data_IF_425673865692
#
_entry.id   IF_425673865692
#
_cell.length_a   1.000
_cell.length_b   1.000
_cell.length_c   1.000
_cell.angle_alpha   90.00
_cell.angle_beta   90.00
_cell.angle_gamma   90.00
#
_symmetry.space_group_name_H-M   'P 1'
#
loop_
_entity.id
_entity.type
_entity.pdbx_description
1 polymer ?
#
# COMPACT_ATOMS: atom_id res chain seq x y z
N UNK A 1 9.32 24.70 10.80
CA UNK A 1 8.07 23.72 10.02
C UNK A 1 8.73 22.33 10.28
N UNK A 2 8.05 21.64 11.04
CA UNK A 2 8.79 19.82 10.98
C UNK A 2 8.09 19.26 10.25
N UNK A 3 9.00 19.10 9.16
CA UNK A 3 8.84 17.81 8.28
C UNK A 3 8.30 16.61 8.30
N UNK A 4 7.16 16.29 8.17
CA UNK A 4 6.86 14.86 8.45
C UNK A 4 6.99 13.55 6.94
N UNK A 5 7.50 12.47 7.60
CA UNK A 5 7.98 11.11 6.84
C UNK A 5 6.72 9.92 7.00
N UNK A 6 6.07 10.25 5.54
CA UNK A 6 5.24 8.78 5.38
C UNK A 6 6.44 8.08 4.76
N UNK A 7 6.30 6.78 5.50
CA UNK A 7 6.96 5.09 4.99
C UNK A 7 6.00 4.76 4.28
N UNK A 8 6.13 4.54 3.01
CA UNK A 8 5.44 3.55 1.71
C UNK A 8 5.96 2.35 2.04
N UNK A 9 5.18 1.54 2.47
CA UNK A 9 6.55 0.20 2.04
C UNK A 9 5.71 -0.71 1.00
N UNK A 10 5.99 -0.78 -0.36
CA UNK A 10 5.69 -1.89 -1.08
C UNK A 10 5.92 -3.26 -0.83
N UNK A 11 5.28 -4.07 -0.71
CA UNK A 11 5.97 -5.31 -0.28
C UNK A 11 6.06 -6.02 -1.94
N UNK A 12 7.59 -6.05 -2.41
CA UNK A 12 7.58 -6.77 -3.73
C UNK A 12 7.27 -5.88 -4.79
N UNK A 13 8.51 -5.08 -4.87
CA UNK A 13 8.39 -4.48 -6.28
C UNK A 13 9.92 -4.61 -6.49
N UNK A 14 10.73 -5.64 -7.21
CA UNK A 14 12.11 -5.23 -7.96
C UNK A 14 12.06 -4.54 -9.05
N UNK A 15 12.52 -3.41 -9.57
CA UNK A 15 12.44 -2.33 -10.34
C UNK A 15 13.58 -2.81 -11.26
N UNK A 16 13.66 -4.46 -11.68
CA UNK A 16 14.94 -4.79 -12.94
C UNK A 16 14.11 -4.87 -13.76
N UNK A 17 13.96 -4.37 -15.01
CA UNK A 17 13.57 -4.71 -16.46
C UNK A 17 11.82 -5.12 -16.80
N UNK A 18 11.57 -4.86 -17.88
CA UNK A 18 10.67 -5.00 -18.33
C UNK A 18 10.04 -6.09 -18.72
N UNK A 19 10.25 -7.41 -17.67
CA UNK A 19 9.37 -8.74 -18.43
C UNK A 19 8.55 -9.09 -16.74
N UNK A 20 7.50 -9.09 -17.44
CA UNK A 20 6.01 -9.27 -15.73
C UNK A 20 6.71 -10.65 -14.70
N UNK A 21 7.12 -9.86 -13.78
CA UNK A 21 7.56 -10.75 -13.08
C UNK A 21 6.26 -11.62 -12.30
N UNK A 22 6.57 -13.09 -12.92
CA UNK A 22 5.51 -14.13 -11.90
C UNK A 22 5.86 -14.29 -11.11
N UNK A 23 4.72 -14.21 -9.40
CA UNK A 23 4.91 -14.04 -8.54
C UNK A 23 4.08 -15.41 -7.93
N UNK A 24 4.75 -16.56 -7.52
CA UNK A 24 4.54 -17.89 -7.08
C UNK A 24 4.36 -17.52 -5.47
N UNK A 25 3.16 -17.64 -4.63
CA UNK A 25 2.95 -17.84 -3.14
C UNK A 25 3.01 -19.15 -2.62
N UNK A 26 3.55 -19.37 -1.88
CA UNK A 26 3.42 -20.72 -0.95
C UNK A 26 2.60 -21.34 -0.46
N UNK A 27 2.32 -22.35 -0.47
CA UNK A 27 0.82 -22.95 0.35
C UNK A 27 0.67 -22.10 1.52
N UNK A 28 1.50 -21.74 2.89
CA UNK A 28 0.98 -20.93 4.05
C UNK A 28 0.74 -19.71 3.51
N UNK A 29 1.28 -18.84 3.01
CA UNK A 29 1.34 -17.86 2.43
C UNK A 29 -0.47 -17.77 1.46
N UNK A 30 -0.69 -18.69 0.87
CA UNK A 30 -2.11 -18.73 -0.21
C UNK A 30 -3.30 -18.74 1.18
N UNK A 31 -2.78 -19.52 1.84
CA UNK A 31 -4.31 -20.03 3.24
C UNK A 31 -4.37 -18.80 4.04
N UNK A 32 -2.73 -18.16 4.61
CA UNK A 32 -3.26 -16.82 5.37
C UNK A 32 -3.72 -15.78 4.10
N UNK A 33 -3.72 -15.16 2.96
CA UNK A 33 -4.31 -14.25 2.26
C UNK A 33 -5.38 -14.78 1.47
N UNK A 34 -5.70 -16.07 1.63
CA UNK A 34 -7.45 -16.76 1.81
C UNK A 34 -8.45 -15.97 2.67
N UNK A 35 -7.32 -15.75 4.51
CA UNK A 35 -8.31 -15.74 5.25
C UNK A 35 -8.90 -14.06 4.59
N UNK A 36 -8.01 -13.37 4.44
CA UNK A 36 -8.58 -12.00 4.03
C UNK A 36 -9.27 -11.55 2.96
N UNK A 37 -8.88 -12.36 1.94
CA UNK A 37 -9.25 -12.20 0.35
C UNK A 37 -9.83 -13.28 0.14
N UNK A 38 -10.96 -14.50 0.40
CA UNK A 38 -11.49 -15.11 0.00
C UNK A 38 -11.13 -15.64 -1.65
N UNK A 39 -11.32 -16.63 -2.18
CA UNK A 39 -11.17 -16.32 -3.24
C UNK A 39 -10.04 -16.03 -4.34
N UNK A 40 -9.12 -15.39 -3.65
CA UNK A 40 -8.07 -14.95 -5.08
C UNK A 40 -7.15 -16.07 -5.55
N UNK A 41 -7.33 -17.29 -4.83
CA UNK A 41 -6.25 -18.15 -5.44
C UNK A 41 -7.08 -19.11 -6.40
N UNK A 42 -8.81 -18.75 -6.19
CA UNK A 42 -9.71 -19.98 -6.86
C UNK A 42 -9.00 -20.25 -8.52
N UNK A 43 -8.30 -19.73 -9.23
CA UNK A 43 -7.94 -19.46 -10.54
C UNK A 43 -6.73 -19.77 -10.74
N UNK A 44 -5.68 -19.13 -9.80
CA UNK A 44 -4.22 -19.49 -10.40
C UNK A 44 -3.87 -18.90 -8.90
N UNK A 45 -2.27 -19.67 -8.73
CA UNK A 45 -1.68 -19.92 -7.73
C UNK A 45 -0.03 -19.12 -7.95
N UNK A 46 -0.44 -18.35 -8.84
CA UNK A 46 0.74 -17.06 -9.69
C UNK A 46 0.01 -16.17 -10.11
N UNK A 47 0.58 -15.26 -9.63
CA UNK A 47 0.03 -13.61 -10.35
C UNK A 47 1.28 -12.77 -11.12
N UNK A 48 0.75 -12.79 -12.52
CA UNK A 48 1.78 -11.50 -13.19
C UNK A 48 1.42 -9.96 -12.42
N UNK A 49 2.04 -9.50 -12.11
CA UNK A 49 2.71 -7.94 -11.20
C UNK A 49 3.03 -7.17 -12.38
N UNK A 50 2.36 -6.82 -13.21
CA UNK A 50 2.70 -5.62 -14.48
C UNK A 50 2.38 -4.56 -14.34
N UNK A 51 3.48 -3.40 -14.10
CA UNK A 51 2.77 -1.76 -13.83
C UNK A 51 2.95 -1.39 -15.03
N UNK A 52 3.45 -1.60 -15.81
CA UNK A 52 3.29 -1.17 -17.02
C UNK A 52 2.20 -1.27 -17.78
N UNK A 53 1.34 -1.95 -17.73
CA UNK A 53 0.27 -1.95 -18.20
C UNK A 53 -1.14 -1.65 -17.91
N UNK A 54 -0.49 -0.88 -16.97
CA UNK A 54 -1.38 0.11 -15.95
C UNK A 54 -2.13 1.67 -16.70
N UNK A 55 -3.31 1.69 -16.31
CA UNK A 55 -3.96 2.58 -17.22
C UNK A 55 -3.50 3.76 -16.27
N UNK A 56 -3.73 5.29 -16.70
CA UNK A 56 -3.67 6.15 -16.03
C UNK A 56 -4.72 6.50 -14.44
N UNK A 57 -5.85 6.11 -14.80
CA UNK A 57 -7.01 5.89 -13.59
C UNK A 57 -6.75 4.57 -12.80
N UNK A 58 -5.47 4.09 -13.14
CA UNK A 58 -5.61 2.35 -11.90
C UNK A 58 -4.51 2.61 -11.35
N UNK A 59 -3.79 4.02 -11.32
CA UNK A 59 -2.73 4.13 -10.25
C UNK A 59 -2.73 5.80 -9.63
N UNK A 60 -2.61 5.44 -8.27
CA UNK A 60 -2.30 7.17 -7.34
C UNK A 60 -0.83 7.02 -7.23
N UNK A 61 -0.28 7.99 -7.22
CA UNK A 61 0.67 8.10 -6.10
C UNK A 61 0.16 8.52 -4.71
N UNK A 62 0.67 8.26 -3.53
CA UNK A 62 -0.19 8.53 -2.59
C UNK A 62 0.20 9.49 -1.68
N UNK A 63 0.77 10.43 -2.08
CA UNK A 63 1.30 11.67 -1.90
C UNK A 63 1.75 12.58 -3.11
N UNK A 64 0.82 13.48 -3.69
CA UNK A 64 0.92 14.09 -5.13
C UNK A 64 1.70 15.26 -5.09
N UNK A 65 2.19 15.66 -3.31
CA UNK A 65 2.91 16.84 -2.94
C UNK A 65 4.17 16.33 -2.06
N UNK A 66 5.23 16.84 -2.10
CA UNK A 66 6.12 16.22 -1.07
C UNK A 66 7.43 15.53 -1.85
N UNK A 67 8.56 15.26 -0.99
CA UNK A 67 9.83 14.87 -1.56
C UNK A 67 9.84 13.28 -1.47
N UNK A 68 9.72 12.53 -2.54
CA UNK A 68 10.06 11.09 -2.11
C UNK A 68 11.88 10.95 -2.22
N UNK A 69 12.00 9.21 -1.22
CA UNK A 69 13.20 9.39 -0.93
C UNK A 69 12.75 7.70 -1.02
N UNK A 70 13.51 6.62 -2.28
CA UNK A 70 13.60 5.31 -1.81
C UNK A 70 14.64 4.61 -0.64
N UNK A 71 14.31 4.36 -0.19
CA UNK A 71 14.67 3.23 0.97
C UNK A 71 14.87 1.61 0.63
N UNK A 72 15.83 0.87 1.29
CA UNK A 72 15.72 -0.39 1.67
C UNK A 72 14.96 -1.40 1.68
N UNK A 73 14.45 -2.27 1.03
CA UNK A 73 13.37 -3.05 1.23
C UNK A 73 12.15 -2.51 0.74
N UNK A 74 12.48 -1.90 -0.39
CA UNK A 74 10.82 -1.52 -1.48
C UNK A 74 10.18 -0.18 -0.53
N UNK A 75 11.05 0.19 0.33
CA UNK A 75 10.45 1.55 1.48
C UNK A 75 10.79 2.97 0.99
N UNK A 76 9.53 3.22 0.11
CA UNK A 76 9.77 4.60 0.08
C UNK A 76 8.71 5.43 0.80
N UNK A 77 10.09 6.42 1.32
CA UNK A 77 10.16 7.38 2.33
C UNK A 77 9.09 9.09 1.42
N UNK A 78 8.14 9.81 1.99
CA UNK A 78 7.91 10.98 1.24
C UNK A 78 7.32 11.68 2.75
N UNK A 79 8.26 12.65 2.46
CA UNK A 79 8.34 14.12 3.18
C UNK A 79 7.74 15.00 2.73
N UNK A 80 6.17 15.51 3.08
CA UNK A 80 5.34 16.11 3.40
C UNK A 80 4.59 17.32 4.55
N UNK A 81 3.57 17.84 3.88
CA UNK A 81 2.87 18.89 5.35
C UNK A 81 2.37 17.93 6.50
N UNK A 82 1.41 18.43 7.44
CA UNK A 82 1.17 17.70 8.46
C UNK A 82 -0.41 18.10 7.63
N UNK A 83 -1.56 17.42 7.80
CA UNK A 83 -2.75 17.07 6.96
C UNK A 83 -3.06 16.72 5.59
N UNK A 84 -1.98 16.62 5.27
CA UNK A 84 -1.99 16.26 3.54
C UNK A 84 -2.37 14.50 3.79
N UNK A 85 -3.61 14.52 2.45
CA UNK A 85 -4.10 13.47 2.32
C UNK A 85 -3.28 12.68 1.45
N UNK A 86 -3.48 10.97 2.63
CA UNK A 86 -2.89 9.72 1.53
C UNK A 86 -3.82 9.85 0.87
N UNK A 87 -3.62 9.06 0.00
CA UNK A 87 -3.89 7.85 -1.46
C UNK A 87 -3.62 6.77 -1.24
N UNK A 88 -5.19 5.99 -1.75
CA UNK A 88 -4.58 4.36 -1.77
C UNK A 88 -3.56 4.47 -3.61
N UNK A 89 -2.93 4.08 -3.95
CA UNK A 89 -2.20 3.51 -4.86
C UNK A 89 -2.84 3.08 -6.24
N UNK A 90 -3.73 1.81 -5.68
CA UNK A 90 -4.31 1.11 -6.35
C UNK A 90 -5.80 0.62 -6.05
N UNK A 91 -6.49 0.18 -6.81
CA UNK A 91 -7.89 -0.33 -6.18
C UNK A 91 -7.48 -1.42 -5.45
N UNK A 92 -8.34 -1.40 -4.21
CA UNK A 92 -8.10 -3.00 -3.10
C UNK A 92 -9.02 -3.15 -1.87
N UNK A 93 -8.94 -3.72 -1.05
CA UNK A 93 -9.78 -3.65 -0.07
C UNK A 93 -8.23 -3.95 1.34
N UNK A 94 -9.03 -2.91 2.48
CA UNK A 94 -8.42 -2.65 3.39
C UNK A 94 -8.10 -3.57 3.82
N UNK A 95 -7.04 -4.62 4.32
CA UNK A 95 -6.43 -5.59 5.30
C UNK A 95 -6.47 -5.32 7.02
N UNK A 96 -5.91 -4.15 6.91
CA UNK A 96 -5.27 -3.24 8.22
C UNK A 96 -5.67 -2.20 8.26
N UNK A 97 -5.79 -1.59 9.49
CA UNK A 97 -6.22 -0.11 10.05
C UNK A 97 -6.25 -0.28 11.22
N UNK A 98 -5.09 0.19 11.69
CA UNK A 98 -5.00 0.29 13.29
C UNK A 98 -3.35 1.07 13.73
N UNK A 99 -3.38 1.77 15.09
CA UNK A 99 -2.53 2.07 15.31
C UNK A 99 -1.38 0.90 16.00
N UNK A 100 0.07 1.27 15.58
CA UNK A 100 1.16 0.14 15.64
C UNK A 100 2.01 1.32 16.83
N UNK A 101 2.76 0.61 17.68
CA UNK A 101 3.69 1.57 18.41
C UNK A 101 5.02 1.93 17.47
N UNK A 102 5.56 1.25 17.16
CA UNK A 102 6.46 1.72 16.00
C UNK A 102 6.49 2.44 14.56
N UNK A 103 5.02 2.16 14.12
CA UNK A 103 4.86 2.83 12.70
C UNK A 103 3.49 3.65 12.78
N UNK A 104 3.39 3.89 13.97
CA UNK A 104 2.05 4.89 13.88
C UNK A 104 0.68 4.15 13.24
N UNK A 105 -0.36 5.22 13.00
CA UNK A 105 -1.22 4.71 12.39
C UNK A 105 -1.22 4.02 10.75
N UNK A 106 -1.93 2.48 10.39
CA UNK A 106 -0.80 1.70 9.81
C UNK A 106 -2.28 1.32 8.90
N UNK A 107 -2.11 1.68 7.48
CA UNK A 107 -3.25 0.94 6.49
C UNK A 107 -2.36 -0.18 5.32
N UNK A 108 -2.67 -1.51 5.38
CA UNK A 108 -2.45 -2.41 4.49
C UNK A 108 -3.58 -2.47 3.40
N UNK A 109 -3.01 -2.27 2.47
CA UNK A 109 -4.24 -2.62 1.02
C UNK A 109 -4.12 -3.61 0.34
N UNK A 110 -4.82 -4.77 0.38
CA UNK A 110 -4.80 -5.72 -0.58
C UNK A 110 -5.19 -5.52 -1.76
N UNK A 111 -4.26 -5.59 -3.40
CA UNK A 111 -4.62 -5.43 -4.17
C UNK A 111 -5.11 -7.21 -4.91
N UNK A 112 -6.09 -6.90 -6.37
CA UNK A 112 -6.73 -7.73 -6.65
C UNK A 112 -5.46 -9.07 -7.22
N UNK A 113 -4.33 -8.36 -7.35
CA UNK A 113 -3.10 -9.07 -7.86
C UNK A 113 -2.24 -10.08 -6.66
N UNK A 114 -3.10 -10.05 -5.70
CA UNK A 114 -1.79 -10.07 -4.49
C UNK A 114 -1.09 -9.28 -3.68
N UNK A 115 -0.83 -8.25 -4.70
CA UNK A 115 0.18 -7.46 -4.11
C UNK A 115 -0.79 -6.45 -3.02
N UNK A 116 0.52 -5.92 -1.59
CA UNK A 116 -0.20 -5.29 -0.70
C UNK A 116 0.89 -4.15 -0.54
N UNK A 117 0.26 -2.85 -0.46
CA UNK A 117 0.36 -1.68 0.10
C UNK A 117 0.42 -1.27 1.66
N UNK A 118 1.48 -0.51 1.59
CA UNK A 118 1.53 0.13 3.22
C UNK A 118 1.56 0.97 3.35
N UNK A 119 0.76 1.51 4.26
CA UNK A 119 1.04 3.10 4.71
C UNK A 119 0.64 3.62 5.77
N UNK A 120 1.92 3.84 6.22
CA UNK A 120 2.41 4.08 8.06
C UNK A 120 2.82 5.33 8.27
N UNK A 121 3.20 5.71 9.46
CA UNK A 121 3.20 6.86 10.10
C UNK A 121 1.98 7.96 9.61
N UNK A 122 0.63 7.75 9.36
CA UNK A 122 0.00 8.35 9.48
C UNK A 122 -0.47 8.76 10.99
N UNK A 123 -1.22 10.22 10.67
CA UNK A 123 -1.61 10.81 12.12
C UNK A 123 -3.47 9.99 12.33
N UNK A 124 -3.78 9.81 11.51
CA UNK A 124 -5.61 9.55 11.15
C UNK A 124 -5.38 8.15 10.10
N UNK A 125 -6.04 7.10 9.87
CA UNK A 125 -7.08 6.71 8.80
C UNK A 125 -8.11 6.91 8.80
N UNK A 126 -8.47 7.11 8.03
CA UNK A 126 -10.24 7.38 7.37
C UNK A 126 -10.51 6.34 6.67
N UNK A 127 -10.33 5.18 6.82
CA UNK A 127 -10.88 3.85 6.16
C UNK A 127 -10.84 2.53 7.06
N UNK A 128 -11.88 1.94 7.06
CA UNK A 128 -11.61 0.74 7.77
C UNK A 128 -11.33 -0.93 7.53
N UNK A 129 -10.78 -2.17 8.29
CA UNK A 129 -10.86 -3.47 7.68
C UNK A 129 -11.93 -3.63 7.00
N UNK A 130 -12.13 -4.26 5.81
CA UNK A 130 -12.52 -4.93 5.28
C UNK A 130 -13.37 -3.58 3.88
N UNK A 131 -13.31 -2.36 4.12
CA UNK A 131 -13.47 -1.56 3.48
C UNK A 131 -12.78 -1.73 1.74
N UNK A 132 -13.40 -1.65 0.59
CA UNK A 132 -13.14 -1.48 -0.49
C UNK A 132 -12.50 0.03 -0.85
N UNK A 133 -11.47 0.05 -1.84
CA UNK A 133 -11.09 2.00 -1.65
C UNK A 133 -10.60 1.91 -3.70
N UNK A 134 -10.41 2.69 -4.02
CA UNK A 134 -10.54 2.81 -5.59
C UNK A 134 -8.63 3.35 -5.48
N UNK A 135 -8.24 3.61 -6.44
CA UNK A 135 -6.87 4.17 -6.76
C UNK A 135 -7.18 5.85 -6.86
N UNK A 136 -6.45 6.85 -5.97
CA UNK A 136 -6.81 7.47 -5.52
C UNK A 136 -7.44 8.64 -4.29
N UNK A 137 -8.35 7.46 -4.07
CA UNK A 137 -9.51 7.62 -2.82
C UNK A 137 -8.17 8.42 -1.17
N UNK A 138 -8.80 8.49 -1.05
CA UNK A 138 -8.05 9.09 0.53
C UNK A 138 -8.33 7.85 1.68
N UNK A 139 -7.56 8.23 2.40
CA UNK A 139 -7.61 6.68 2.68
C UNK A 139 -6.73 7.08 4.70
N UNK A 140 -6.17 8.14 4.14
CA UNK A 140 -5.78 8.63 5.45
C UNK A 140 -4.85 10.26 6.25
N UNK A 141 -4.21 10.80 6.65
CA UNK A 141 -3.97 11.82 6.72
C UNK A 141 -2.41 11.91 7.46
N UNK A 142 -1.62 12.72 6.57
CA UNK A 142 -0.55 12.75 7.63
C UNK A 142 -0.73 13.90 8.53
N UNK A 143 0.40 13.68 9.55
CA UNK A 143 0.27 14.74 10.62
C UNK A 143 0.89 13.71 11.69
N UNK A 144 1.14 14.71 12.93
CA UNK A 144 1.96 14.12 14.34
C UNK A 144 1.09 13.09 14.75
N UNK A 145 1.53 11.90 14.61
CA UNK A 145 1.50 10.91 16.09
C UNK A 145 1.23 11.22 17.37
N UNK A 146 0.05 11.89 17.54
CA UNK A 146 -0.13 12.68 18.95
C UNK A 146 0.75 12.01 20.54
N UNK A 147 1.15 12.88 20.64
CA UNK A 147 2.11 12.65 22.00
C UNK A 147 0.95 11.70 23.30
#
# INVERSE_FOLDING_TARGET
MRIKKLLLAIATLTLVSATPVKHQFTAAEQQQISISTPGLFSRSNAFNIDLDALKPNEYSFPLPVGKATLRKNNVVEITTKDGDAVKAMFDGTVRVSRKFPDMGYTIVIRHRNGLETVYANNAENVVEVGQHVRAGQTIAIVGQIGR
#
